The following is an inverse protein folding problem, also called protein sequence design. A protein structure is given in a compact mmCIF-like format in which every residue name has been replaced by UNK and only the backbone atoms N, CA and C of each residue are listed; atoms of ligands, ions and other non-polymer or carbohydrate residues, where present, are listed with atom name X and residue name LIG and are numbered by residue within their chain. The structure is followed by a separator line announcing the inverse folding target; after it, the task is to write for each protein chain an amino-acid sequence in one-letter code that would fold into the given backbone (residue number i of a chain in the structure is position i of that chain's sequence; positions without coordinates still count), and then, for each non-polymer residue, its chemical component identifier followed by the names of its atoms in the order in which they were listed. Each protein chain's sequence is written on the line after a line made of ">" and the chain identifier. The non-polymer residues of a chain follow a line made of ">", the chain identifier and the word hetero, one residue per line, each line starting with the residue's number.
data_IF_080439544509
#
_entry.id   IF_080439544509
#
_cell.length_a   1.000
_cell.length_b   1.000
_cell.length_c   1.000
_cell.angle_alpha   90.00
_cell.angle_beta   90.00
_cell.angle_gamma   90.00
#
_symmetry.space_group_name_H-M   'P 1'
#
loop_
_entity.id
_entity.type
_entity.pdbx_description
1 polymer ?
#
# COMPACT_ATOMS: atom_id res chain seq x y z
N UNK A 1 -3.24 -21.45 -41.56
CA UNK A 1 -3.87 -20.46 -41.00
C UNK A 1 -2.76 -19.02 -41.84
N UNK A 2 -3.16 -17.76 -41.89
CA UNK A 2 -2.53 -16.82 -42.45
C UNK A 2 -1.66 -16.32 -41.72
N UNK A 3 -0.69 -15.18 -42.18
CA UNK A 3 0.65 -15.21 -41.51
C UNK A 3 0.41 -14.11 -39.88
N UNK A 4 -1.07 -13.48 -40.41
CA UNK A 4 -1.98 -12.56 -39.35
C UNK A 4 -2.34 -13.24 -38.15
N UNK A 5 -3.19 -14.22 -38.38
CA UNK A 5 -3.40 -14.89 -37.42
C UNK A 5 -2.40 -15.49 -36.47
N UNK A 6 -1.00 -15.68 -37.06
CA UNK A 6 -0.29 -16.68 -35.90
C UNK A 6 0.46 -15.05 -35.54
N UNK A 7 0.63 -14.14 -36.29
CA UNK A 7 1.11 -13.01 -35.61
C UNK A 7 0.18 -12.69 -34.62
N UNK A 8 -1.03 -12.58 -34.04
CA UNK A 8 -2.05 -12.26 -33.76
C UNK A 8 -2.26 -13.03 -32.20
N UNK A 9 -2.59 -14.54 -32.93
CA UNK A 9 -2.09 -15.36 -31.71
C UNK A 9 -0.85 -15.06 -30.64
N UNK A 10 0.45 -14.79 -30.92
CA UNK A 10 1.81 -15.54 -30.35
C UNK A 10 1.05 -13.72 -29.27
N UNK A 11 1.10 -12.49 -30.13
CA UNK A 11 0.85 -11.53 -29.33
C UNK A 11 -0.50 -12.04 -27.66
N UNK A 12 -1.46 -12.64 -28.05
CA UNK A 12 -2.15 -13.11 -27.10
C UNK A 12 -0.87 -14.21 -26.09
N UNK A 13 -0.87 -15.15 -26.51
CA UNK A 13 0.67 -16.13 -25.81
C UNK A 13 1.64 -15.33 -24.89
N UNK A 14 2.09 -14.04 -25.50
CA UNK A 14 3.38 -13.17 -24.92
C UNK A 14 2.54 -12.60 -23.36
N UNK A 15 0.90 -12.15 -23.97
CA UNK A 15 0.13 -11.47 -22.58
C UNK A 15 -0.19 -12.44 -21.83
N UNK A 16 -0.19 -13.53 -21.91
CA UNK A 16 -0.93 -14.92 -21.35
C UNK A 16 0.17 -15.20 -20.15
N UNK A 17 1.40 -15.81 -20.62
CA UNK A 17 3.12 -15.84 -20.17
C UNK A 17 3.57 -14.68 -19.25
N UNK A 18 3.03 -13.78 -19.56
CA UNK A 18 3.46 -12.12 -19.03
C UNK A 18 2.50 -12.25 -17.62
N UNK A 19 1.04 -12.16 -18.27
CA UNK A 19 0.18 -12.50 -16.68
C UNK A 19 0.31 -13.20 -16.20
N UNK A 20 0.78 -14.31 -16.03
CA UNK A 20 0.77 -15.34 -14.94
C UNK A 20 2.51 -15.29 -14.34
N UNK A 21 3.33 -14.63 -15.18
CA UNK A 21 5.04 -14.10 -14.41
C UNK A 21 4.20 -12.51 -13.25
N UNK A 22 3.56 -12.06 -13.91
CA UNK A 22 3.51 -11.01 -12.84
C UNK A 22 2.30 -11.51 -11.72
N UNK A 23 1.48 -12.17 -11.85
CA UNK A 23 0.58 -12.40 -10.71
C UNK A 23 1.08 -13.07 -9.88
N UNK A 24 2.29 -14.14 -10.38
CA UNK A 24 3.78 -14.89 -9.40
C UNK A 24 4.24 -13.48 -8.63
N UNK A 25 4.66 -13.02 -9.00
CA UNK A 25 5.48 -11.91 -8.59
C UNK A 25 4.83 -10.73 -7.59
N UNK A 26 3.66 -10.84 -7.75
CA UNK A 26 2.44 -10.12 -6.95
C UNK A 26 1.97 -11.02 -5.91
N UNK A 27 2.18 -12.01 -5.66
CA UNK A 27 1.42 -13.22 -4.97
C UNK A 27 2.66 -13.20 -3.83
N UNK A 28 3.91 -12.48 -3.74
CA UNK A 28 4.93 -12.60 -2.71
C UNK A 28 4.61 -11.02 -1.59
N UNK A 29 3.80 -11.36 -0.70
CA UNK A 29 3.17 -10.39 0.27
C UNK A 29 4.16 -9.72 1.11
N UNK A 30 5.26 -10.32 1.26
CA UNK A 30 6.49 -10.28 2.07
C UNK A 30 7.12 -9.01 1.74
N UNK A 31 7.13 -9.10 0.19
CA UNK A 31 8.11 -7.90 -0.12
C UNK A 31 7.41 -6.90 -1.48
N UNK A 32 6.02 -6.49 -1.32
CA UNK A 32 5.30 -5.95 -1.91
C UNK A 32 5.92 -4.95 -2.53
N UNK A 33 6.26 -4.18 -2.30
CA UNK A 33 7.42 -2.98 -3.02
C UNK A 33 8.17 -3.71 -3.81
N UNK A 34 9.05 -4.37 -3.72
CA UNK A 34 10.04 -4.74 -4.98
C UNK A 34 9.32 -5.88 -5.92
N UNK A 35 8.43 -6.35 -5.59
CA UNK A 35 7.00 -6.69 -6.21
C UNK A 35 6.98 -6.13 -7.71
N UNK A 36 6.22 -4.77 -7.12
CA UNK A 36 5.61 -3.56 -7.82
C UNK A 36 6.97 -3.22 -9.25
N UNK A 37 7.83 -2.77 -8.25
CA UNK A 37 9.07 -2.93 -9.07
C UNK A 37 9.08 -3.48 -9.92
N UNK A 38 9.12 -4.50 -10.28
CA UNK A 38 9.55 -5.87 -10.95
C UNK A 38 8.94 -5.79 -11.66
N UNK A 39 7.01 -5.37 -11.41
CA UNK A 39 5.88 -5.31 -12.28
C UNK A 39 6.15 -4.25 -13.46
N UNK A 40 6.58 -3.09 -12.76
CA UNK A 40 7.00 -2.00 -13.44
C UNK A 40 7.96 -1.94 -14.48
N UNK A 41 8.83 -2.64 -14.37
CA UNK A 41 9.96 -2.85 -14.96
C UNK A 41 9.65 -3.21 -16.69
N UNK A 42 9.01 -4.69 -15.95
CA UNK A 42 8.16 -5.41 -17.25
C UNK A 42 7.45 -4.58 -17.65
N UNK A 43 6.27 -4.00 -17.35
CA UNK A 43 5.58 -3.03 -18.20
C UNK A 43 6.39 -1.92 -19.12
N UNK A 44 7.20 -1.60 -18.78
CA UNK A 44 8.20 -0.46 -19.31
C UNK A 44 8.91 -1.09 -20.65
N UNK A 45 9.42 -2.61 -20.28
CA UNK A 45 9.86 -3.68 -21.44
C UNK A 45 9.12 -3.37 -22.67
N UNK A 46 7.85 -3.81 -22.17
CA UNK A 46 6.72 -4.63 -23.48
C UNK A 46 6.04 -2.82 -23.93
N UNK A 47 6.00 -2.22 -23.03
CA UNK A 47 5.36 -0.50 -24.10
C UNK A 47 6.50 0.14 -24.64
N UNK A 48 7.31 -0.52 -24.29
CA UNK A 48 8.79 0.34 -25.08
C UNK A 48 8.66 1.67 -24.35
N UNK A 49 8.45 2.38 -23.54
CA UNK A 49 8.25 3.38 -23.22
C UNK A 49 9.92 4.20 -22.21
N UNK A 50 9.64 4.96 -22.96
CA UNK A 50 11.36 6.25 -22.41
C UNK A 50 10.49 6.03 -20.31
N UNK A 51 9.65 6.47 -20.58
CA UNK A 51 9.58 6.28 -18.69
C UNK A 51 7.94 6.15 -18.26
N UNK A 52 8.45 5.50 -16.82
CA UNK A 52 7.24 4.81 -16.84
C UNK A 52 6.94 5.28 -15.07
N UNK A 53 6.01 5.05 -14.08
CA UNK A 53 5.56 6.15 -12.66
C UNK A 53 4.96 5.29 -12.39
N UNK A 54 4.37 4.57 -11.25
CA UNK A 54 3.52 4.39 -10.23
C UNK A 54 3.23 5.22 -9.05
N UNK A 55 2.44 5.61 -8.77
CA UNK A 55 2.13 6.53 -7.97
C UNK A 55 0.61 5.39 -7.13
N UNK A 56 0.77 5.82 -5.17
CA UNK A 56 -0.11 4.83 -4.80
C UNK A 56 -0.49 5.90 -3.49
N UNK A 57 -1.40 6.15 -3.17
CA UNK A 57 -2.27 6.63 -2.31
C UNK A 57 -1.47 6.47 -1.05
N UNK A 58 -1.52 7.46 -0.38
CA UNK A 58 -0.54 7.27 1.16
C UNK A 58 -1.62 8.08 2.49
N UNK A 59 -2.93 8.03 2.04
CA UNK A 59 -3.68 8.77 3.01
C UNK A 59 -4.15 10.23 2.97
N UNK A 60 -3.06 10.74 2.20
CA UNK A 60 -2.52 12.71 1.66
C UNK A 60 -3.03 13.15 0.68
N UNK A 61 -2.22 12.49 -0.11
CA UNK A 61 -1.78 12.67 -1.65
C UNK A 61 -1.59 10.98 -2.28
N UNK A 62 -0.74 11.07 -3.65
CA UNK A 62 -1.15 10.06 -4.84
C UNK A 62 0.70 10.13 -4.59
N UNK A 63 1.73 9.88 -4.22
CA UNK A 63 3.24 10.11 -4.28
C UNK A 63 3.44 8.89 -5.61
N UNK A 64 4.81 8.94 -5.77
CA UNK A 64 5.56 8.21 -6.71
C UNK A 64 5.45 6.99 -5.45
N UNK A 65 5.51 5.89 -5.97
CA UNK A 65 6.02 4.73 -5.22
C UNK A 65 6.87 3.49 -5.84
N UNK A 66 7.20 4.45 -7.30
CA UNK A 66 7.87 3.46 -8.52
C UNK A 66 8.41 4.86 -9.50
N UNK A 67 9.00 4.94 -9.88
CA UNK A 67 9.16 4.87 -11.37
C UNK A 67 10.52 4.86 -11.74
N UNK A 68 10.57 5.03 -13.57
CA UNK A 68 12.41 5.16 -13.99
C UNK A 68 11.97 5.81 -15.41
N UNK A 69 12.94 6.62 -15.57
CA UNK A 69 12.93 7.22 -16.96
C UNK A 69 12.22 8.84 -17.18
N UNK A 70 11.98 9.13 -15.89
CA UNK A 70 11.44 10.49 -15.15
C UNK A 70 12.43 11.59 -15.41
N UNK A 71 12.71 12.85 -15.58
CA UNK A 71 13.39 13.19 -15.55
C UNK A 71 13.79 13.91 -13.82
N UNK A 72 15.07 13.60 -13.35
CA UNK A 72 15.04 14.12 -11.69
C UNK A 72 14.29 15.52 -11.43
N UNK A 73 13.87 16.37 -12.06
CA UNK A 73 13.00 17.38 -11.80
C UNK A 73 12.04 17.56 -11.69
N UNK A 74 11.44 16.37 -12.60
CA UNK A 74 9.62 15.93 -12.73
C UNK A 74 9.04 15.51 -10.94
N UNK A 75 10.53 14.46 -10.34
CA UNK A 75 10.20 13.87 -9.22
C UNK A 75 10.57 14.89 -7.92
N UNK A 76 11.48 15.93 -7.95
CA UNK A 76 11.13 16.74 -6.86
C UNK A 76 10.61 17.52 -6.89
N UNK A 77 10.06 18.24 -8.15
CA UNK A 77 9.22 19.71 -8.46
C UNK A 77 8.15 19.24 -8.84
N UNK A 78 7.41 18.37 -8.82
CA UNK A 78 6.26 17.66 -9.14
C UNK A 78 5.18 18.07 -7.91
N UNK A 79 4.53 19.45 -8.17
CA UNK A 79 3.60 19.75 -7.29
C UNK A 79 2.61 18.51 -6.86
N UNK A 80 2.24 18.15 -5.23
CA UNK A 80 1.25 16.85 -5.16
C UNK A 80 -0.25 16.88 -6.07
N UNK A 81 -0.42 16.10 -6.42
CA UNK A 81 -1.78 16.32 -6.92
C UNK A 81 -3.06 16.38 -6.77
N UNK A 82 -2.99 16.90 -5.67
CA UNK A 82 -3.97 17.87 -4.67
C UNK A 82 -3.07 19.60 -4.45
N UNK A 83 -2.37 20.00 -5.67
CA UNK A 83 -1.98 21.16 -5.66
C UNK A 83 -3.00 22.51 -5.22
N UNK A 84 -2.68 23.98 -4.30
CA UNK A 84 -3.58 24.41 -4.62
C UNK A 84 -3.33 25.26 -5.12
N UNK A 85 -3.95 25.61 -6.28
CA UNK A 85 -4.08 26.52 -7.35
C UNK A 85 -3.52 25.83 -9.04
N UNK A 86 -3.78 24.56 -9.37
CA UNK A 86 -3.30 24.22 -10.62
C UNK A 86 -3.78 25.28 -11.55
N UNK A 87 -3.06 25.62 -12.90
CA UNK A 87 -3.61 26.37 -13.75
C UNK A 87 -4.43 25.36 -14.95
N UNK A 88 -5.08 25.83 -15.20
CA UNK A 88 -6.25 24.98 -15.92
C UNK A 88 -5.82 24.71 -17.45
N UNK A 89 -5.66 23.13 -17.62
CA UNK A 89 -5.00 22.42 -19.01
C UNK A 89 -6.49 22.46 -19.37
N UNK A 90 -6.60 22.33 -21.04
CA UNK A 90 -7.43 22.70 -21.91
C UNK A 90 -7.16 21.40 -23.07
N UNK A 91 -8.17 20.53 -22.77
CA UNK A 91 -7.95 19.64 -24.02
C UNK A 91 -8.96 19.59 -25.20
N UNK A 92 -8.33 19.96 -26.22
CA UNK A 92 -8.81 20.15 -27.71
C UNK A 92 -9.50 18.07 -28.36
N UNK A 93 -11.07 18.28 -27.96
CA UNK A 93 -11.94 17.17 -28.47
C UNK A 93 -11.57 16.60 -29.95
N UNK A 94 -12.94 17.79 -30.63
CA UNK A 94 -12.86 18.45 -31.89
C UNK A 94 -12.17 19.44 -32.53
N UNK A 95 -12.44 20.06 -33.44
CA UNK A 95 -12.68 21.36 -34.03
C UNK A 95 -13.22 22.04 -33.29
N UNK A 96 -14.27 22.50 -32.40
CA UNK A 96 -14.70 23.30 -31.48
C UNK A 96 -15.38 22.47 -30.55
N UNK A 97 -14.88 21.49 -29.94
CA UNK A 97 -15.25 20.86 -28.42
C UNK A 97 -13.50 20.96 -27.80
N UNK A 98 -13.92 21.17 -26.48
CA UNK A 98 -13.06 21.34 -25.75
C UNK A 98 -13.18 21.19 -24.40
N UNK A 99 -11.92 20.03 -23.42
CA UNK A 99 -12.40 19.90 -22.27
C UNK A 99 -11.58 20.13 -21.66
N UNK A 100 -11.58 21.13 -20.06
CA UNK A 100 -11.13 21.90 -19.20
C UNK A 100 -11.17 21.20 -17.71
N UNK A 101 -9.97 20.66 -17.17
CA UNK A 101 -9.21 19.88 -16.21
C UNK A 101 -8.64 21.21 -15.77
N UNK A 102 -7.85 20.54 -14.00
CA UNK A 102 -6.85 20.97 -13.28
C UNK A 102 -5.81 20.03 -13.49
N UNK A 103 -6.24 18.42 -13.63
CA UNK A 103 -5.23 17.97 -13.43
C UNK A 103 -5.70 16.73 -13.96
N UNK A 104 -5.14 16.48 -15.28
CA UNK A 104 -5.59 14.84 -15.95
C UNK A 104 -5.65 13.58 -15.38
N UNK A 105 -4.76 13.84 -14.46
CA UNK A 105 -4.37 12.21 -13.46
C UNK A 105 -4.95 12.03 -12.47
N UNK A 106 -5.38 13.21 -11.81
CA UNK A 106 -6.44 13.61 -10.78
C UNK A 106 -7.94 12.93 -11.38
N UNK A 107 -7.99 13.60 -12.34
CA UNK A 107 -9.79 13.32 -12.88
C UNK A 107 -10.08 11.76 -13.49
N UNK A 108 -8.35 11.45 -13.90
CA UNK A 108 -8.53 9.44 -14.34
C UNK A 108 -9.13 8.75 -12.75
N UNK A 109 -8.03 9.71 -11.49
CA UNK A 109 -8.09 8.71 -10.14
C UNK A 109 -9.73 9.16 -9.57
N UNK A 110 -9.79 10.15 -10.07
CA UNK A 110 -11.83 10.45 -9.18
C UNK A 110 -12.36 9.69 -10.26
N UNK A 111 -12.46 9.69 -11.46
CA UNK A 111 -13.44 9.13 -12.48
C UNK A 111 -14.25 9.78 -12.90
N UNK A 112 -13.83 11.59 -13.28
CA UNK A 112 -14.46 12.54 -13.32
C UNK A 112 -14.59 12.52 -14.90
N UNK A 113 -13.91 11.75 -15.87
CA UNK A 113 -14.15 11.79 -17.41
C UNK A 113 -15.20 11.23 -17.41
N UNK A 114 -15.83 11.63 -18.14
CA UNK A 114 -17.32 10.97 -19.23
C UNK A 114 -17.10 9.97 -19.95
N UNK A 115 -17.79 9.19 -20.20
CA UNK A 115 -17.45 7.86 -20.69
C UNK A 115 -17.41 8.35 -21.96
N UNK A 116 -17.94 9.57 -22.57
CA UNK A 116 -17.92 9.97 -23.94
C UNK A 116 -16.91 11.22 -24.23
N UNK A 117 -15.91 11.22 -23.62
CA UNK A 117 -14.72 12.01 -23.43
C UNK A 117 -13.86 11.36 -24.62
N UNK A 118 -13.47 11.70 -26.13
CA UNK A 118 -12.11 11.09 -26.30
C UNK A 118 -11.18 10.87 -25.92
N UNK A 119 -10.19 9.80 -25.91
CA UNK A 119 -9.30 9.43 -24.73
C UNK A 119 -9.51 8.52 -23.71
N UNK A 120 -10.33 8.70 -23.44
CA UNK A 120 -10.85 7.73 -22.24
C UNK A 120 -11.33 6.27 -22.61
N UNK A 121 -11.17 5.68 -21.76
CA UNK A 121 -11.37 3.93 -21.84
C UNK A 121 -13.11 4.15 -21.29
N UNK A 122 -13.42 2.71 -21.60
CA UNK A 122 -14.62 3.04 -20.90
C UNK A 122 -14.09 2.24 -18.79
N UNK A 123 -13.37 2.25 -18.78
CA UNK A 123 -12.69 1.80 -16.95
C UNK A 123 -11.85 3.08 -16.99
N UNK A 124 -11.74 4.35 -17.86
CA UNK A 124 -11.74 5.95 -16.81
C UNK A 124 -10.44 5.71 -17.20
N UNK A 125 -9.53 4.97 -17.69
CA UNK A 125 -8.02 5.70 -18.14
C UNK A 125 -7.80 6.55 -19.25
N UNK A 126 -6.97 7.40 -19.16
CA UNK A 126 -6.70 8.68 -20.35
C UNK A 126 -5.77 7.95 -20.94
N UNK A 127 -5.38 7.94 -22.27
CA UNK A 127 -4.40 7.63 -23.34
C UNK A 127 -4.34 8.57 -24.58
N UNK A 128 -3.54 9.61 -25.46
CA UNK A 128 -3.31 9.73 -26.50
C UNK A 128 -1.80 9.65 -27.29
N UNK A 129 -1.51 9.35 -28.55
CA UNK A 129 -0.98 9.37 -29.05
C UNK A 129 0.32 10.42 -29.51
N UNK A 130 -0.51 11.30 -29.58
CA UNK A 130 -0.10 12.93 -29.75
C UNK A 130 -0.61 14.23 -29.00
N UNK A 131 -0.16 14.17 -27.73
CA UNK A 131 -0.24 14.63 -26.44
C UNK A 131 0.21 16.26 -26.64
N UNK A 132 1.08 16.78 -27.79
CA UNK A 132 1.15 17.99 -27.62
C UNK A 132 -0.17 18.91 -28.69
N UNK A 133 -0.38 18.11 -29.65
CA UNK A 133 -2.10 18.46 -30.73
C UNK A 133 -2.94 18.24 -29.42
N UNK A 134 -3.64 17.52 -28.93
CA UNK A 134 -4.50 17.32 -28.04
C UNK A 134 -4.51 18.78 -27.05
N UNK A 135 -3.42 19.07 -26.35
CA UNK A 135 -2.99 19.75 -25.16
C UNK A 135 -2.99 21.47 -25.67
N UNK A 136 -3.99 21.81 -25.63
CA UNK A 136 -3.77 23.27 -25.82
C UNK A 136 -2.90 24.56 -24.98
N UNK A 137 -2.95 24.26 -23.61
CA UNK A 137 -2.11 24.90 -22.57
C UNK A 137 -0.54 24.17 -22.75
N UNK A 138 0.45 25.05 -22.46
CA UNK A 138 1.83 24.52 -22.43
C UNK A 138 1.65 23.74 -21.43
N UNK A 139 1.44 22.60 -21.07
CA UNK A 139 2.15 21.93 -19.95
C UNK A 139 3.49 21.48 -20.41
N UNK A 140 4.45 22.36 -19.29
CA UNK A 140 5.64 23.15 -19.63
C UNK A 140 6.39 21.33 -19.71
N UNK A 141 6.18 20.51 -18.63
CA UNK A 141 7.13 19.67 -18.04
C UNK A 141 6.59 18.27 -19.16
N UNK A 142 5.82 18.21 -19.74
CA UNK A 142 5.75 16.51 -20.23
C UNK A 142 6.04 16.59 -21.72
N UNK A 143 5.41 17.90 -22.42
CA UNK A 143 5.87 18.54 -23.55
C UNK A 143 7.03 18.96 -24.05
N UNK A 144 7.72 19.92 -22.87
CA UNK A 144 9.36 20.36 -22.90
C UNK A 144 10.45 18.67 -22.56
N UNK A 145 9.92 17.82 -22.34
CA UNK A 145 10.19 16.38 -21.82
C UNK A 145 10.83 16.10 -23.49
N UNK A 146 9.62 16.03 -24.13
CA UNK A 146 9.24 15.47 -25.55
C UNK A 146 8.75 14.49 -25.74
N UNK A 147 7.66 14.00 -25.03
CA UNK A 147 6.90 13.15 -24.87
C UNK A 147 5.75 13.50 -25.47
N UNK A 148 5.52 12.35 -26.77
CA UNK A 148 4.71 12.84 -27.46
C UNK A 148 2.88 11.65 -27.18
N UNK A 149 3.60 10.54 -26.77
CA UNK A 149 2.54 9.50 -26.09
C UNK A 149 2.35 9.02 -24.65
N UNK A 150 0.97 9.60 -24.07
CA UNK A 150 0.97 8.97 -22.98
C UNK A 150 -0.23 8.53 -22.92
N UNK A 151 0.21 7.43 -21.23
CA UNK A 151 -0.62 6.41 -21.13
C UNK A 151 -1.62 6.50 -19.60
N UNK A 152 -2.46 7.12 -18.89
CA UNK A 152 -2.59 7.08 -17.14
C UNK A 152 -3.86 5.87 -17.15
N UNK A 153 -3.31 4.75 -16.34
CA UNK A 153 -3.77 3.60 -16.53
C UNK A 153 -4.68 3.54 -14.82
N UNK A 154 -5.26 3.43 -14.50
CA UNK A 154 -6.32 3.57 -13.02
C UNK A 154 -5.52 1.97 -12.63
N UNK A 155 -5.56 2.22 -11.22
CA UNK A 155 -5.07 1.35 -10.30
C UNK A 155 -6.23 0.71 -9.26
N UNK A 156 -7.10 -0.52 -9.39
CA UNK A 156 -7.94 -0.36 -9.43
C UNK A 156 -7.87 -1.61 -7.80
N UNK A 157 -8.69 -1.45 -6.58
CA UNK A 157 -8.54 -1.98 -5.99
C UNK A 157 -10.55 -2.58 -5.61
N UNK A 158 -10.90 -3.33 -6.34
CA UNK A 158 -12.23 -3.53 -6.37
C UNK A 158 -12.91 -2.18 -7.10
N UNK A 159 -13.44 -1.35 -6.25
CA UNK A 159 -14.60 -0.60 -6.61
C UNK A 159 -13.77 0.62 -6.97
N UNK A 160 -12.66 0.81 -5.73
CA UNK A 160 -11.43 2.15 -5.11
C UNK A 160 -10.65 2.23 -6.18
N UNK A 161 -10.12 3.20 -6.56
CA UNK A 161 -8.95 3.66 -7.45
C UNK A 161 -7.66 4.22 -6.30
N UNK A 162 -7.24 3.47 -6.43
CA UNK A 162 -6.21 3.57 -5.36
C UNK A 162 -4.37 4.23 -5.64
N UNK A 163 -4.47 4.06 -7.34
CA UNK A 163 -3.12 4.91 -7.70
C UNK A 163 -3.62 4.97 -9.10
N UNK A 164 -2.57 4.96 -9.88
CA UNK A 164 -2.29 5.30 -11.54
C UNK A 164 -1.22 4.59 -12.18
N UNK A 165 -0.98 4.44 -12.99
CA UNK A 165 0.26 3.85 -13.77
C UNK A 165 0.65 4.96 -14.96
N UNK A 166 1.50 5.80 -14.98
CA UNK A 166 2.14 6.67 -15.87
C UNK A 166 2.65 6.09 -16.82
N UNK A 167 2.77 6.35 -18.50
CA UNK A 167 3.62 5.72 -19.26
C UNK A 167 3.91 7.09 -20.16
N UNK A 168 5.16 6.93 -20.55
CA UNK A 168 5.03 8.57 -20.95
C UNK A 168 6.12 7.91 -22.56
N UNK A 169 5.95 7.81 -23.66
CA UNK A 169 6.83 7.59 -24.81
C UNK A 169 6.96 8.93 -25.77
N UNK A 170 7.99 8.45 -26.26
CA UNK A 170 8.36 9.65 -27.05
C UNK A 170 8.58 10.02 -29.02
N UNK A 171 8.29 8.16 -28.96
CA UNK A 171 7.93 7.55 -30.43
C UNK A 171 7.47 6.64 -30.49
N UNK A 172 6.63 5.70 -29.51
CA UNK A 172 6.12 4.75 -29.69
C UNK A 172 4.60 4.96 -29.63
N UNK A 173 3.40 4.74 -30.43
CA UNK A 173 2.18 5.01 -30.16
C UNK A 173 1.88 3.79 -29.15
N UNK A 174 0.58 3.98 -28.44
CA UNK A 174 -0.17 3.17 -27.66
C UNK A 174 -1.32 2.67 -28.42
N UNK A 175 -2.01 1.51 -28.61
CA UNK A 175 -2.75 0.95 -28.93
C UNK A 175 -4.30 0.33 -27.95
N UNK A 176 -5.03 0.51 -28.31
CA UNK A 176 -6.29 -0.08 -27.46
C UNK A 176 -6.41 -1.29 -26.67
N UNK A 177 -5.86 -1.95 -27.93
CA UNK A 177 -6.00 -3.69 -26.80
C UNK A 177 -4.65 -3.59 -25.78
N UNK A 178 -3.53 -3.05 -26.20
CA UNK A 178 -2.62 -2.56 -24.77
C UNK A 178 -2.93 -2.25 -23.68
N UNK A 179 -3.35 -0.59 -24.42
CA UNK A 179 -4.33 -0.17 -23.13
C UNK A 179 -5.25 -1.16 -22.03
N UNK A 180 -6.04 -2.20 -22.81
CA UNK A 180 -6.83 -2.86 -21.91
C UNK A 180 -6.07 -3.76 -21.14
N UNK A 181 -5.07 -3.87 -21.81
CA UNK A 181 -4.38 -5.10 -21.30
C UNK A 181 -3.56 -4.25 -20.01
N UNK A 182 -2.84 -3.04 -20.25
CA UNK A 182 -2.59 -2.52 -18.83
C UNK A 182 -3.53 -1.87 -17.36
N UNK A 183 -4.86 -1.66 -18.15
CA UNK A 183 -6.13 -2.24 -17.13
C UNK A 183 -6.47 -3.29 -16.34
N UNK A 184 -6.11 -4.25 -17.00
CA UNK A 184 -5.98 -5.64 -16.51
C UNK A 184 -5.15 -6.03 -15.43
N UNK A 185 -3.94 -5.12 -15.55
CA UNK A 185 -2.35 -5.04 -14.54
C UNK A 185 -2.85 -4.25 -13.55
N UNK A 186 -3.29 -2.96 -13.63
CA UNK A 186 -3.26 -2.02 -13.16
C UNK A 186 -4.60 -2.63 -11.38
N UNK A 187 -5.20 -3.49 -12.33
CA UNK A 187 -6.20 -3.91 -11.40
C UNK A 187 -5.58 -5.52 -10.34
N UNK A 188 -4.58 -5.91 -10.83
CA UNK A 188 -4.00 -6.80 -10.60
C UNK A 188 -3.14 -6.50 -9.71
N UNK A 189 -2.36 -5.15 -9.71
CA UNK A 189 -1.88 -4.47 -8.42
C UNK A 189 -2.53 -4.04 -7.35
N UNK A 190 -3.30 -3.10 -7.84
CA UNK A 190 -4.37 -2.99 -6.82
C UNK A 190 -5.03 -3.96 -5.94
N UNK A 191 -5.72 -5.42 -6.49
CA UNK A 191 -6.06 -6.40 -5.57
C UNK A 191 -4.45 -6.83 -4.70
N UNK A 192 -3.04 -6.65 -4.99
CA UNK A 192 -1.70 -7.55 -4.70
C UNK A 192 -2.05 -6.23 -3.07
N UNK A 193 -2.09 -5.21 -3.65
CA UNK A 193 -2.04 -4.55 -2.41
C UNK A 193 -2.86 -4.50 -1.60
N UNK A 194 -4.23 -4.81 -2.13
CA UNK A 194 -5.47 -4.58 -1.24
C UNK A 194 -5.22 -5.85 -0.43
N UNK A 195 -4.95 -6.84 -1.59
CA UNK A 195 -4.25 -8.16 0.42
C UNK A 195 -3.63 -8.39 1.13
N UNK A 196 -2.47 -7.48 0.45
CA UNK A 196 -1.36 -7.43 1.67
C UNK A 196 -1.68 -6.66 2.89
N UNK A 197 -2.81 -5.40 2.54
CA UNK A 197 -3.38 -4.71 3.86
C UNK A 197 -3.77 -5.60 4.75
N UNK A 198 -5.14 -6.00 3.25
CA UNK A 198 -6.21 -6.84 3.98
C UNK A 198 -5.12 -7.87 5.42
N UNK A 199 -4.03 -8.59 4.95
CA UNK A 199 -3.30 -9.87 5.76
C UNK A 199 -2.76 -9.15 6.69
N UNK A 200 -2.25 -7.86 6.70
CA UNK A 200 -1.60 -7.49 8.04
C UNK A 200 -2.53 -6.75 8.80
N UNK A 201 -3.52 -6.48 8.68
CA UNK A 201 -4.95 -6.25 9.45
C UNK A 201 -5.62 -7.24 10.26
N UNK A 202 -5.51 -8.36 9.20
CA UNK A 202 -5.81 -9.77 10.02
C UNK A 202 -5.05 -10.05 11.19
N UNK A 203 -3.45 -10.02 10.57
CA UNK A 203 -2.36 -10.43 11.53
C UNK A 203 -2.35 -9.91 12.71
N UNK A 204 -2.30 -8.33 12.70
CA UNK A 204 -2.53 -7.46 13.83
C UNK A 204 -3.58 -7.69 14.62
N UNK A 205 -4.78 -8.12 14.03
CA UNK A 205 -6.22 -8.26 14.99
C UNK A 205 -5.86 -9.60 15.81
N UNK A 206 -5.26 -10.36 15.02
CA UNK A 206 -5.26 -12.12 15.27
C UNK A 206 -4.51 -11.64 16.59
N UNK A 207 -3.32 -10.99 16.50
CA UNK A 207 -1.63 -11.19 17.70
C UNK A 207 -2.84 -10.22 19.16
N UNK A 208 -3.65 -8.93 18.71
CA UNK A 208 -4.24 -8.52 19.26
C UNK A 208 -5.39 -9.12 20.29
N UNK A 209 -6.08 -10.37 19.67
CA UNK A 209 -7.58 -11.48 20.85
C UNK A 209 -5.64 -12.40 21.18
N UNK A 210 -4.68 -12.81 20.55
CA UNK A 210 -3.59 -13.66 21.49
C UNK A 210 -3.54 -13.66 22.69
N UNK A 211 -3.16 -12.04 23.31
CA UNK A 211 -2.32 -11.14 24.26
C UNK A 211 -3.57 -11.41 25.41
N UNK A 212 -4.84 -11.73 24.90
CA UNK A 212 -5.70 -12.21 25.61
C UNK A 212 -6.18 -13.52 27.13
N UNK A 213 -5.72 -13.73 28.12
CA UNK A 213 -5.58 -14.50 28.76
C UNK A 213 -7.05 -15.16 29.17
N UNK A 214 -7.42 -16.07 29.15
CA UNK A 214 -9.16 -16.56 29.30
C UNK A 214 -9.11 -16.92 30.96
N UNK A 215 -9.28 -16.17 31.98
CA UNK A 215 -9.43 -16.46 33.38
C UNK A 215 -10.82 -16.73 33.67
N UNK A 216 -10.84 -17.66 34.42
CA UNK A 216 -12.20 -17.39 35.53
C UNK A 216 -12.11 -15.97 36.14
N UNK A 217 -12.81 -15.15 36.27
CA UNK A 217 -13.64 -14.27 36.84
C UNK A 217 -13.67 -14.84 38.52
N UNK A 218 -14.11 -15.49 38.75
CA UNK A 218 -14.26 -16.20 40.07
C UNK A 218 -13.45 -16.68 40.71
N UNK A 219 -12.39 -17.58 40.20
CA UNK A 219 -11.24 -18.06 40.76
C UNK A 219 -9.72 -17.73 39.96
N UNK A 220 -9.70 -17.02 39.51
CA UNK A 220 -8.70 -16.53 38.44
C UNK A 220 -7.81 -17.45 37.97
N UNK A 221 -8.14 -18.78 37.69
CA UNK A 221 -7.73 -19.74 37.37
C UNK A 221 -7.60 -19.66 35.48
N UNK A 222 -6.68 -19.99 34.92
CA UNK A 222 -6.67 -19.59 33.44
C UNK A 222 -7.04 -21.01 32.88
N UNK A 223 -7.24 -20.70 31.62
CA UNK A 223 -8.34 -22.30 30.71
C UNK A 223 -7.63 -21.97 29.32
N UNK A 224 -6.65 -23.40 29.75
CA UNK A 224 -5.52 -23.44 28.87
C UNK A 224 -6.02 -24.51 27.14
N UNK A 225 -5.84 -24.24 26.21
CA UNK A 225 -6.16 -24.81 25.51
C UNK A 225 -6.86 -26.37 25.48
N UNK A 226 -6.36 -27.02 26.00
CA UNK A 226 -6.51 -28.32 26.62
C UNK A 226 -8.15 -28.55 27.19
N UNK A 227 -8.54 -27.57 28.02
CA UNK A 227 -9.81 -27.17 29.06
C UNK A 227 -9.04 -27.55 30.32
N UNK A 228 -7.99 -27.53 30.23
CA UNK A 228 -7.59 -27.53 31.80
C UNK A 228 -7.26 -25.87 32.55
N UNK A 229 -7.37 -26.07 33.36
CA UNK A 229 -7.99 -24.57 34.59
C UNK A 229 -6.54 -24.70 35.67
N UNK A 230 -5.64 -24.03 35.27
CA UNK A 230 -4.38 -24.33 36.29
C UNK A 230 -4.31 -22.70 36.64
N UNK A 231 -3.17 -22.70 37.61
CA UNK A 231 -3.29 -21.23 38.16
C UNK A 231 -2.18 -20.32 37.60
N UNK A 232 -2.31 -19.14 38.26
CA UNK A 232 -1.82 -17.99 37.27
C UNK A 232 0.09 -18.41 37.38
N UNK A 233 0.28 -19.09 38.60
CA UNK A 233 1.91 -19.10 38.78
C UNK A 233 1.96 -21.04 37.67
N UNK A 234 1.16 -21.41 37.68
CA UNK A 234 1.36 -22.87 37.00
C UNK A 234 1.59 -22.46 35.49
N UNK A 235 0.48 -21.29 34.73
CA UNK A 235 0.91 -20.73 33.33
C UNK A 235 2.19 -19.93 33.07
N UNK A 236 2.28 -19.04 34.55
CA UNK A 236 4.03 -18.32 34.39
C UNK A 236 4.69 -19.27 34.32
N UNK A 237 5.11 -20.50 35.31
CA UNK A 237 5.97 -21.52 35.00
C UNK A 237 5.99 -22.14 33.56
N UNK A 238 5.07 -22.10 32.97
CA UNK A 238 5.24 -23.34 32.09
C UNK A 238 5.87 -22.33 31.08
N UNK A 239 5.15 -20.80 30.99
CA UNK A 239 5.84 -19.67 29.91
C UNK A 239 7.22 -19.50 29.91
N UNK A 240 7.94 -19.01 31.24
CA UNK A 240 8.95 -18.37 31.56
C UNK A 240 10.16 -19.44 32.38
N UNK A 241 9.73 -20.08 32.95
CA UNK A 241 10.20 -21.20 33.54
C UNK A 241 10.52 -20.53 34.69
N UNK A 242 10.02 -19.64 35.19
CA UNK A 242 10.37 -18.90 36.65
C UNK A 242 9.27 -19.85 37.84
N UNK A 243 9.72 -19.58 38.60
CA UNK A 243 9.31 -20.28 40.28
C UNK A 243 8.71 -18.79 41.03
N UNK A 244 7.66 -18.93 41.69
CA UNK A 244 6.86 -17.87 42.63
C UNK A 244 7.14 -17.59 44.04
N UNK A 245 8.31 -17.01 44.65
CA UNK A 245 8.53 -16.57 45.91
C UNK A 245 7.18 -16.36 46.69
N UNK A 246 7.00 -17.30 47.55
CA UNK A 246 5.21 -16.51 48.50
C UNK A 246 5.79 -15.91 50.05
N UNK A 247 6.00 -14.06 49.78
CA UNK A 247 6.97 -13.41 50.57
C UNK A 247 5.53 -12.45 50.65
N UNK A 248 5.31 -12.29 51.88
CA UNK A 248 4.06 -11.12 52.39
C UNK A 248 4.52 -9.92 51.84
N UNK A 249 4.42 -8.88 51.52
CA UNK A 249 4.90 -6.93 51.28
C UNK A 249 4.42 -6.64 52.71
N UNK A 250 5.59 -5.57 52.77
CA UNK A 250 5.52 -4.98 53.84
C UNK A 250 4.06 -4.14 54.34
N UNK A 251 3.13 -3.78 53.48
CA UNK A 251 1.95 -3.50 53.48
C UNK A 251 0.93 -4.47 54.29
N UNK A 252 0.75 -5.56 53.59
CA UNK A 252 0.02 -6.96 53.96
C UNK A 252 0.72 -7.57 55.13
N UNK A 253 1.98 -7.56 56.03
CA UNK A 253 2.54 -7.66 57.15
C UNK A 253 1.84 -6.84 57.87
N UNK A 254 2.02 -5.23 57.83
CA UNK A 254 1.15 -4.27 58.87
C UNK A 254 -0.01 -4.34 59.10
N UNK A 255 -0.77 -4.92 58.31
CA UNK A 255 -2.43 -4.93 57.93
C UNK A 255 -2.73 -6.86 58.67
N UNK A 256 -2.18 -8.04 58.33
CA UNK A 256 -2.44 -8.65 58.67
C UNK A 256 -1.46 -9.38 60.13
N UNK A 257 -0.59 -8.74 60.16
CA UNK A 257 0.37 -9.46 61.66
C UNK A 257 0.61 -7.98 62.06
N UNK A 258 -0.38 -6.77 62.65
CA UNK A 258 0.45 -5.38 62.76
C UNK A 258 1.78 -5.53 64.41
N UNK A 259 1.44 -6.45 64.54
CA UNK A 259 2.56 -6.63 66.48
C UNK A 259 3.79 -7.24 65.64
N UNK A 260 3.86 -7.66 64.81
CA UNK A 260 4.96 -8.82 64.03
C UNK A 260 5.78 -7.17 63.16
N UNK A 261 5.08 -6.68 62.47
CA UNK A 261 5.21 -5.55 61.72
C UNK A 261 6.21 -4.55 62.77
N UNK A 262 5.29 -3.73 63.64
CA UNK A 262 5.94 -2.91 64.71
C UNK A 262 7.16 -3.94 65.02
N UNK A 263 7.28 -4.97 65.62
CA UNK A 263 8.43 -5.56 66.03
C UNK A 263 9.84 -5.47 65.15
N UNK A 264 9.60 -5.17 63.90
CA UNK A 264 10.31 -5.92 62.72
C UNK A 264 10.85 -4.06 62.37
N UNK A 265 10.10 -3.58 62.68
CA UNK A 265 10.15 -1.58 62.16
C UNK A 265 10.89 -1.39 63.40
N UNK A 266 10.87 -1.86 64.81
CA UNK A 266 11.89 -1.60 65.65
C UNK A 266 13.47 -2.24 65.83
N UNK A 267 13.07 -3.23 65.09
CA UNK A 267 14.67 -3.84 64.87
C UNK A 267 15.13 -3.49 63.90
N UNK A 268 14.72 -2.79 62.81
CA UNK A 268 15.21 -2.15 61.54
C UNK A 268 16.05 -0.93 62.09
N UNK A 269 15.16 -0.03 62.82
CA UNK A 269 15.94 1.13 63.39
C UNK A 269 16.64 1.46 64.20
N UNK A 270 17.28 -0.12 64.87
CA UNK A 270 17.92 -0.47 65.88
C UNK A 270 19.38 -0.49 64.93
N UNK A 271 18.99 -1.58 63.84
CA UNK A 271 20.08 -1.73 63.46
C UNK A 271 20.42 -0.92 62.27
N UNK A 272 19.88 -0.06 62.18
CA UNK A 272 20.33 1.31 60.91
C UNK A 272 20.86 2.37 62.11
N UNK A 273 20.77 2.27 63.39
CA UNK A 273 21.58 3.39 64.51
C UNK A 273 22.75 2.97 64.91
N UNK A 274 23.32 1.14 64.75
CA UNK A 274 24.47 0.50 64.87
C UNK A 274 24.82 0.84 63.70
N UNK A 275 24.52 0.59 62.54
CA UNK A 275 25.57 1.30 61.42
C UNK A 275 25.89 2.38 61.30
N UNK A 276 25.11 3.32 62.01
CA UNK A 276 25.69 5.10 61.67
C UNK A 276 26.49 5.63 62.88
N UNK A 277 27.27 4.19 63.73
CA UNK A 277 28.75 4.55 64.61
C UNK A 277 29.52 3.82 63.95
#
# INVERSE_FOLDING_TARGET
>A
MSKTQVSELLKILDREIMTKKILSELNNYINLKDSIIAVMKHLKQITNCDAIGIRIYDGKDYPFYACEGLPEMQISEEPPLCSVNPELKILKLSQDEFWSTKCICMDVIQGKADRNIPFFTSQGSFWANDLPSVLKTKDKHCIAAGFKSVALIRIMARDNCIGLIQLLCKSAPFYLDMILYLEMVGTYIGMAINNSLTYTRMKEAYDSMNQLIPMCSSCKKINTEEESWITIEEYLFQQTGSEFTHTICPECIEELYPALYHKLKEKENKEEAFKAV
#
